data_IF_225381970319
#
_entry.id   IF_225381970319
#
_cell.length_a   1.000
_cell.length_b   1.000
_cell.length_c   1.000
_cell.angle_alpha   90.00
_cell.angle_beta   90.00
_cell.angle_gamma   90.00
#
_symmetry.space_group_name_H-M   'P 1'
#
loop_
_entity.id
_entity.type
_entity.pdbx_description
1 polymer ?
#
# COMPACT_ATOMS: atom_id res chain seq x y z
N UNK A 1 43.43 -38.58 73.76
CA UNK A 1 44.08 -36.68 73.83
C UNK A 1 43.45 -35.96 72.93
N UNK A 2 43.13 -35.03 72.77
CA UNK A 2 42.90 -34.00 72.23
C UNK A 2 42.62 -33.60 70.24
N UNK A 3 41.07 -33.52 70.39
CA UNK A 3 40.13 -32.55 69.88
C UNK A 3 40.94 -31.42 68.61
N UNK A 4 39.73 -32.06 67.72
CA UNK A 4 38.99 -30.32 66.82
C UNK A 4 40.31 -30.26 65.19
N UNK A 5 39.33 -30.42 64.50
CA UNK A 5 38.10 -29.43 64.21
C UNK A 5 38.07 -29.75 62.78
N UNK A 6 36.92 -29.24 62.40
CA UNK A 6 35.87 -29.88 61.36
C UNK A 6 35.73 -28.59 60.62
N UNK A 7 35.93 -28.85 58.60
CA UNK A 7 35.33 -28.17 57.99
C UNK A 7 34.94 -28.02 56.88
N UNK A 8 33.37 -28.52 56.75
CA UNK A 8 32.67 -27.70 55.45
C UNK A 8 33.05 -27.36 54.81
N UNK A 9 33.40 -27.31 53.24
CA UNK A 9 33.14 -26.50 52.03
C UNK A 9 31.83 -26.91 51.08
N UNK A 10 30.97 -25.85 51.55
CA UNK A 10 29.84 -26.24 50.51
C UNK A 10 30.55 -25.68 48.97
N UNK A 11 29.57 -26.77 47.72
CA UNK A 11 29.26 -26.14 46.28
C UNK A 11 28.32 -24.94 46.05
N UNK A 12 29.37 -23.84 45.81
CA UNK A 12 28.89 -22.75 45.08
C UNK A 12 28.72 -22.87 43.90
N UNK A 13 27.26 -23.30 43.06
CA UNK A 13 27.18 -23.13 41.62
C UNK A 13 26.84 -21.62 42.07
N UNK A 14 27.67 -20.45 40.80
CA UNK A 14 27.27 -19.31 40.59
C UNK A 14 26.30 -19.58 39.49
N UNK A 15 25.05 -18.97 39.19
CA UNK A 15 24.01 -19.01 38.40
C UNK A 15 23.82 -18.01 38.34
N UNK A 16 25.21 -17.39 37.20
CA UNK A 16 24.25 -15.77 36.47
C UNK A 16 23.44 -15.72 35.86
N UNK A 17 22.18 -15.37 36.35
CA UNK A 17 21.18 -14.69 35.61
C UNK A 17 21.26 -13.92 34.81
N UNK A 18 21.49 -13.77 33.67
CA UNK A 18 21.71 -12.76 32.77
C UNK A 18 20.21 -12.61 32.42
N UNK A 19 19.37 -11.45 33.25
CA UNK A 19 18.61 -10.67 32.72
C UNK A 19 18.41 -10.14 31.46
N UNK A 20 18.17 -10.17 30.82
CA UNK A 20 18.28 -9.90 29.12
C UNK A 20 17.00 -9.15 29.53
N UNK A 21 17.25 -7.58 29.56
CA UNK A 21 16.09 -6.31 29.16
C UNK A 21 15.14 -6.12 28.84
N UNK A 22 14.17 -7.18 28.57
CA UNK A 22 13.61 -7.05 27.27
C UNK A 22 13.08 -5.87 26.63
N UNK A 23 13.14 -4.69 26.65
CA UNK A 23 12.59 -3.87 25.50
C UNK A 23 11.25 -3.96 25.58
N UNK A 24 10.48 -3.49 26.35
CA UNK A 24 9.31 -4.49 25.66
C UNK A 24 8.98 -2.90 24.35
N UNK A 25 9.01 -2.91 23.30
CA UNK A 25 8.47 -2.46 22.30
C UNK A 25 7.44 -1.93 21.91
N UNK A 26 7.25 -0.69 22.27
CA UNK A 26 5.71 -0.13 22.31
C UNK A 26 5.13 -1.03 21.18
N UNK A 27 4.21 -1.47 20.54
CA UNK A 27 3.61 -2.14 20.12
C UNK A 27 2.53 -0.99 19.19
N UNK A 28 2.95 -0.67 17.91
CA UNK A 28 1.73 -0.12 17.65
C UNK A 28 0.62 -0.44 17.61
N UNK A 29 -0.06 0.67 18.05
CA UNK A 29 -1.65 0.26 17.90
C UNK A 29 -2.45 -0.25 16.43
N UNK A 30 -2.70 -1.06 16.54
CA UNK A 30 -3.57 -1.37 14.76
C UNK A 30 -4.80 -0.18 14.65
N UNK A 31 -4.70 0.06 13.29
CA UNK A 31 -5.25 1.27 12.65
C UNK A 31 -7.06 0.63 12.53
N UNK A 32 -7.02 -0.67 12.46
CA UNK A 32 -8.13 -1.35 12.68
C UNK A 32 -8.83 -1.55 11.30
N UNK A 33 -7.82 -1.19 10.08
CA UNK A 33 -8.12 -0.81 8.44
C UNK A 33 -7.31 -2.45 8.46
N UNK A 34 -7.55 -3.00 6.81
CA UNK A 34 -7.39 -3.97 6.37
C UNK A 34 -6.01 -3.93 5.69
N UNK A 35 -5.51 -2.50 5.84
CA UNK A 35 -4.10 -2.26 5.42
C UNK A 35 -2.33 -2.71 6.64
N UNK A 36 -3.59 -3.06 7.44
CA UNK A 36 -2.71 -3.76 8.62
C UNK A 36 -2.01 -5.01 8.54
N UNK A 37 -3.12 -5.33 7.69
CA UNK A 37 -2.38 -7.24 7.16
C UNK A 37 -1.78 -7.46 5.73
N UNK A 38 -0.94 -6.11 5.57
CA UNK A 38 -0.53 -5.95 4.08
C UNK A 38 0.73 -5.03 4.36
N UNK A 39 2.07 -5.64 4.40
CA UNK A 39 3.22 -4.66 4.90
C UNK A 39 3.63 -4.57 3.04
N UNK A 40 3.97 -3.12 2.96
CA UNK A 40 4.02 -2.54 1.85
C UNK A 40 5.81 -2.61 1.77
N UNK A 41 6.47 -2.36 3.55
CA UNK A 41 8.03 -2.33 3.67
C UNK A 41 8.24 -3.77 3.02
N UNK A 42 7.51 -4.78 3.27
CA UNK A 42 7.77 -6.22 3.10
C UNK A 42 7.97 -6.90 1.86
N UNK A 43 6.47 -5.91 1.05
CA UNK A 43 6.44 -5.92 -0.41
C UNK A 43 7.69 -5.39 -1.43
N UNK A 44 7.85 -4.12 -0.64
CA UNK A 44 9.65 -3.52 -1.26
C UNK A 44 10.50 -4.64 -1.29
N UNK A 45 11.07 -5.52 -0.08
CA UNK A 45 12.01 -6.02 0.18
C UNK A 45 11.77 -7.49 -0.37
N UNK A 46 10.58 -7.99 -0.89
CA UNK A 46 10.15 -9.21 -1.84
C UNK A 46 10.89 -8.71 -3.06
N UNK A 47 10.21 -8.13 -3.55
CA UNK A 47 10.49 -6.96 -5.06
C UNK A 47 11.87 -6.79 -5.53
N UNK A 48 12.86 -6.06 -4.74
CA UNK A 48 13.95 -6.15 -4.78
C UNK A 48 14.60 -7.62 -4.76
N UNK A 49 14.38 -8.59 -4.22
CA UNK A 49 14.79 -9.63 -3.88
C UNK A 49 14.52 -11.00 -5.44
N UNK A 50 13.34 -10.73 -5.89
CA UNK A 50 12.59 -11.43 -6.85
C UNK A 50 13.47 -11.30 -8.14
N UNK A 51 13.32 -12.44 -9.14
CA UNK A 51 14.27 -11.90 -10.55
C UNK A 51 13.12 -11.78 -11.51
N UNK A 52 11.76 -11.26 -11.17
CA UNK A 52 10.91 -11.08 -12.17
C UNK A 52 9.71 -10.82 -11.36
N UNK A 53 8.55 -10.29 -12.17
CA UNK A 53 6.90 -10.01 -11.39
C UNK A 53 6.39 -11.23 -10.95
N UNK A 54 6.72 -12.61 -11.92
CA UNK A 54 6.30 -13.51 -11.84
C UNK A 54 6.58 -14.11 -10.24
N UNK A 55 7.88 -14.18 -10.17
CA UNK A 55 8.74 -14.71 -8.96
C UNK A 55 8.12 -13.78 -8.02
N UNK A 56 8.02 -12.96 -7.80
CA UNK A 56 7.55 -11.44 -6.87
C UNK A 56 6.26 -12.06 -6.46
N UNK A 57 5.87 -12.48 -7.28
CA UNK A 57 4.40 -13.18 -6.67
C UNK A 57 4.15 -14.45 -6.31
N UNK A 58 4.62 -15.09 -6.42
CA UNK A 58 5.12 -16.30 -5.58
C UNK A 58 5.32 -15.90 -3.85
N UNK A 59 6.38 -15.05 -3.93
CA UNK A 59 7.11 -14.54 -2.64
C UNK A 59 5.72 -13.76 -1.39
N UNK A 60 5.14 -13.18 -2.08
CA UNK A 60 4.22 -12.31 -2.12
C UNK A 60 3.34 -13.38 -1.43
N UNK A 61 3.06 -14.56 -1.96
CA UNK A 61 2.25 -15.43 -1.58
C UNK A 61 2.75 -16.08 -0.76
N UNK A 62 3.51 -16.44 0.53
CA UNK A 62 4.29 -17.29 0.67
C UNK A 62 4.57 -16.52 2.54
N UNK A 63 3.91 -17.83 3.22
CA UNK A 63 3.68 -17.43 4.41
C UNK A 63 4.73 -16.94 5.31
N UNK A 64 6.06 -17.53 5.55
CA UNK A 64 7.25 -17.45 5.81
C UNK A 64 7.71 -16.37 5.42
N UNK A 65 7.51 -15.50 4.12
CA UNK A 65 8.01 -14.20 3.95
C UNK A 65 7.06 -12.78 4.89
N UNK A 66 5.61 -13.31 5.61
CA UNK A 66 5.19 -12.60 6.46
C UNK A 66 5.13 -10.94 6.00
N UNK A 67 4.22 -10.67 4.84
CA UNK A 67 4.17 -9.68 4.11
C UNK A 67 2.20 -10.03 3.91
N UNK A 68 1.99 -10.75 3.31
CA UNK A 68 0.44 -10.59 3.25
C UNK A 68 -0.25 -11.79 4.10
N UNK A 69 -0.98 -11.04 5.25
CA UNK A 69 -2.14 -11.87 5.71
C UNK A 69 -3.64 -11.04 5.23
N UNK A 70 -3.71 -10.80 4.50
CA UNK A 70 -5.48 -10.52 4.19
C UNK A 70 -6.26 -11.53 4.10
N UNK A 71 -6.89 -10.97 4.74
CA UNK A 71 -8.80 -11.59 4.65
C UNK A 71 -9.59 -10.78 4.33
N UNK A 72 -9.96 -10.04 2.84
CA UNK A 72 -10.76 -9.09 2.78
C UNK A 72 -12.20 -9.21 2.68
N UNK A 73 -12.49 -10.56 1.99
CA UNK A 73 -14.00 -11.12 1.97
C UNK A 73 -14.25 -11.67 3.46
N UNK A 74 -13.31 -12.23 4.54
CA UNK A 74 -14.10 -12.90 6.06
C UNK A 74 -14.08 -13.81 5.63
N UNK A 75 -13.60 -15.15 4.86
CA UNK A 75 -13.60 -16.27 4.65
C UNK A 75 -13.03 -17.04 5.52
N UNK A 76 -12.20 -16.43 6.35
CA UNK A 76 -11.23 -17.14 7.56
C UNK A 76 -9.65 -17.46 6.90
N UNK A 77 -9.62 -17.64 5.70
CA UNK A 77 -8.30 -17.96 4.59
C UNK A 77 -7.92 -16.84 4.26
N UNK A 78 -6.40 -16.33 3.84
CA UNK A 78 -5.90 -16.00 3.44
C UNK A 78 -5.73 -15.45 1.57
N UNK A 79 -6.33 -13.96 1.71
CA UNK A 79 -6.83 -13.81 -0.10
C UNK A 79 -5.41 -13.63 -0.68
N UNK A 80 -5.45 -14.50 -2.09
CA UNK A 80 -4.41 -14.48 -3.27
C UNK A 80 -4.14 -13.37 -3.13
N UNK A 81 -2.82 -12.89 -3.22
CA UNK A 81 -2.34 -11.46 -4.08
C UNK A 81 -1.68 -11.66 -5.68
N UNK A 82 -2.63 -11.38 -6.04
CA UNK A 82 -1.86 -11.15 -8.04
C UNK A 82 -1.33 -10.18 -8.32
N UNK A 83 -0.21 -10.51 -9.22
CA UNK A 83 1.05 -8.95 -9.73
C UNK A 83 -0.07 -9.00 -11.15
N UNK A 84 -0.25 -7.61 -11.47
CA UNK A 84 -0.07 -7.29 -12.97
C UNK A 84 0.17 -5.76 -13.29
N UNK A 85 1.52 -6.05 -14.09
CA UNK A 85 1.88 -4.59 -14.79
C UNK A 85 1.18 -4.10 -15.42
N UNK A 86 1.04 -2.52 -15.71
CA UNK A 86 0.78 -1.74 -16.82
C UNK A 86 1.93 -1.00 -16.97
N UNK A 87 2.43 -0.63 -18.28
CA UNK A 87 3.15 -0.26 -18.89
C UNK A 87 2.66 0.98 -19.85
N UNK A 88 3.42 1.85 -19.36
CA UNK A 88 3.20 2.96 -20.83
C UNK A 88 4.95 3.64 -21.14
N UNK A 89 5.32 3.43 -22.31
CA UNK A 89 6.56 3.80 -22.62
C UNK A 89 7.57 3.85 -21.51
N UNK A 90 8.21 4.12 -20.34
CA UNK A 90 9.43 3.78 -19.48
C UNK A 90 8.58 3.48 -18.13
N UNK A 91 7.32 4.43 -18.17
CA UNK A 91 6.48 4.04 -16.74
C UNK A 91 5.90 2.31 -16.34
N UNK A 92 6.28 2.04 -15.37
CA UNK A 92 5.62 1.24 -15.12
C UNK A 92 4.90 0.84 -13.77
N UNK A 93 3.34 0.50 -13.82
CA UNK A 93 2.74 0.15 -12.60
C UNK A 93 2.08 -1.34 -12.34
N UNK A 94 2.79 -1.67 -11.37
CA UNK A 94 3.21 -3.20 -10.92
C UNK A 94 1.77 -3.34 -9.75
N UNK A 95 0.66 -3.48 -10.25
CA UNK A 95 -0.62 -3.54 -9.22
C UNK A 95 -0.39 -4.74 -8.60
N UNK A 96 -0.74 -4.35 -6.92
CA UNK A 96 -0.76 -5.72 -6.21
C UNK A 96 -2.67 -6.04 -5.65
N UNK A 97 -3.24 -6.92 -6.49
CA UNK A 97 -4.68 -7.58 -6.25
C UNK A 97 -4.74 -8.61 -6.07
N UNK A 98 -6.10 -8.27 -4.83
CA UNK A 98 -6.15 -9.15 -3.79
C UNK A 98 -7.40 -10.04 -4.61
N UNK A 99 -7.65 -11.35 -5.00
CA UNK A 99 -8.65 -12.01 -5.59
C UNK A 99 -9.42 -12.52 -4.52
N UNK A 100 -10.90 -11.57 -4.32
CA UNK A 100 -11.80 -11.32 -3.50
C UNK A 100 -13.12 -12.31 -3.50
N UNK A 101 -13.24 -12.60 -5.18
CA UNK A 101 -14.50 -13.65 -5.32
C UNK A 101 -14.08 -14.00 -6.77
N UNK A 102 -15.37 -14.69 -7.69
CA UNK A 102 -15.22 -15.00 -9.03
C UNK A 102 -14.61 -14.02 -9.80
N UNK A 103 -15.47 -12.57 -9.83
CA UNK A 103 -15.24 -11.76 -10.83
C UNK A 103 -15.03 -9.97 -9.81
N UNK A 104 -14.31 -10.27 -8.98
CA UNK A 104 -14.23 -9.39 -7.55
C UNK A 104 -12.47 -9.43 -7.31
N UNK A 105 -12.21 -8.20 -7.93
CA UNK A 105 -10.59 -7.74 -7.34
C UNK A 105 -10.77 -6.29 -6.60
N UNK A 106 -9.71 -6.53 -5.90
CA UNK A 106 -9.53 -5.76 -5.18
C UNK A 106 -7.84 -5.16 -5.16
N UNK A 107 -7.68 -3.71 -5.57
CA UNK A 107 -6.52 -2.98 -5.47
C UNK A 107 -5.65 -3.02 -3.77
N UNK A 108 -4.83 -3.45 -3.87
CA UNK A 108 -4.44 -3.52 -2.41
C UNK A 108 -3.45 -2.31 -2.42
N UNK A 109 -2.09 -2.08 -2.99
CA UNK A 109 -0.92 -1.41 -3.52
C UNK A 109 -0.51 -1.32 -5.08
N UNK A 110 -0.04 -0.21 -5.52
CA UNK A 110 0.83 -0.26 -6.77
C UNK A 110 2.02 -0.01 -6.24
N UNK A 111 3.17 -0.69 -7.12
CA UNK A 111 4.85 -0.13 -6.79
C UNK A 111 4.65 0.51 -8.65
N UNK A 112 5.34 2.27 -8.15
CA UNK A 112 5.06 3.17 -9.23
C UNK A 112 6.67 2.77 -9.39
N UNK A 113 7.11 2.51 -11.18
CA UNK A 113 9.01 2.88 -11.48
C UNK A 113 8.59 3.80 -12.57
N UNK A 114 9.72 4.76 -12.81
CA UNK A 114 9.72 5.22 -13.09
C UNK A 114 11.53 5.38 -13.36
N UNK A 115 12.18 5.83 -15.02
CA UNK A 115 13.21 5.84 -15.35
C UNK A 115 13.65 7.63 -14.99
N UNK A 116 14.67 8.08 -14.66
CA UNK A 116 15.60 8.99 -13.73
C UNK A 116 16.70 9.22 -14.99
N UNK A 117 17.57 8.49 -15.51
CA UNK A 117 18.53 8.24 -15.88
C UNK A 117 18.75 7.29 -17.11
N UNK A 118 19.75 6.25 -18.00
CA UNK A 118 20.09 5.84 -18.47
C UNK A 118 20.23 4.19 -17.75
N UNK A 119 21.05 4.49 -16.48
CA UNK A 119 21.16 3.42 -15.01
C UNK A 119 20.52 3.90 -13.98
N UNK A 120 19.34 4.75 -14.39
CA UNK A 120 18.52 5.31 -13.14
C UNK A 120 17.22 5.15 -13.42
N UNK A 121 16.95 4.78 -11.79
CA UNK A 121 15.21 4.58 -11.37
C UNK A 121 14.97 4.76 -10.43
N UNK A 122 13.94 5.45 -10.12
CA UNK A 122 13.12 5.38 -8.77
C UNK A 122 11.69 4.58 -8.92
N UNK A 123 11.29 4.42 -7.81
CA UNK A 123 9.97 4.01 -7.30
C UNK A 123 9.53 3.93 -6.13
N UNK A 124 8.52 3.86 -5.92
CA UNK A 124 7.70 4.18 -4.60
C UNK A 124 6.26 2.77 -4.52
N UNK A 125 6.01 2.78 -3.59
CA UNK A 125 4.66 1.81 -3.61
C UNK A 125 3.85 2.34 -2.74
N UNK A 126 2.16 2.74 -3.11
CA UNK A 126 0.93 3.26 -2.94
C UNK A 126 -0.21 2.55 -1.95
N UNK A 127 -0.30 2.13 -0.85
CA UNK A 127 -0.93 1.36 -0.17
C UNK A 127 -2.64 2.08 -1.12
N UNK A 128 -3.46 1.75 -1.27
CA UNK A 128 -5.01 1.77 -1.80
C UNK A 128 -5.84 2.53 -0.60
N UNK A 129 -6.63 3.69 -0.59
CA UNK A 129 -7.18 4.25 0.35
C UNK A 129 -8.14 3.46 0.57
N UNK A 130 -8.73 2.80 0.43
CA UNK A 130 -9.75 1.78 0.98
C UNK A 130 -9.39 0.27 1.47
N UNK A 131 -8.01 0.66 1.34
CA UNK A 131 -7.78 -0.70 2.43
C UNK A 131 -6.68 0.20 3.91
N UNK A 132 -5.78 0.97 3.12
CA UNK A 132 -4.97 2.08 4.02
C UNK A 132 -5.71 3.21 4.74
N UNK A 133 -7.19 3.67 4.09
CA UNK A 133 -7.88 4.57 5.05
C UNK A 133 -7.39 6.02 4.06
N UNK A 134 -6.28 6.13 3.83
CA UNK A 134 -5.08 6.95 3.32
C UNK A 134 -4.35 6.72 1.92
N UNK A 135 -4.01 7.32 1.34
CA UNK A 135 -2.60 6.95 0.22
C UNK A 135 -0.93 6.86 1.33
N UNK A 136 -0.94 5.76 1.33
CA UNK A 136 0.13 5.76 2.32
C UNK A 136 1.29 5.39 1.33
N UNK A 137 2.58 6.21 0.91
CA UNK A 137 3.40 6.21 -0.04
C UNK A 137 4.59 5.31 0.98
N UNK A 138 5.27 4.77 0.40
CA UNK A 138 6.54 3.92 0.80
C UNK A 138 7.68 3.88 0.18
N UNK A 139 9.09 4.30 0.04
CA UNK A 139 10.07 4.43 -0.54
C UNK A 139 11.44 3.82 -0.12
N UNK A 140 12.35 3.21 -0.82
CA UNK A 140 13.80 3.02 -0.16
C UNK A 140 14.57 4.06 0.36
N UNK A 141 15.19 4.13 1.43
CA UNK A 141 16.27 4.84 1.68
C UNK A 141 17.78 4.46 1.74
N UNK A 142 18.49 5.24 2.00
CA UNK A 142 19.70 5.10 2.60
C UNK A 142 20.20 5.88 3.38
N UNK A 143 20.50 6.08 4.49
CA UNK A 143 20.98 7.19 5.44
C UNK A 143 22.55 7.59 5.17
N UNK A 144 23.58 8.45 5.04
CA UNK A 144 24.05 9.04 4.87
C UNK A 144 24.65 10.10 6.36
N UNK A 145 25.70 9.55 6.56
CA UNK A 145 26.20 10.14 8.30
C UNK A 145 26.75 11.27 7.79
N UNK A 146 25.98 12.55 7.91
CA UNK A 146 26.77 13.85 8.06
C UNK A 146 28.08 14.26 8.15
N UNK A 147 28.35 15.33 7.44
CA UNK A 147 30.18 15.57 7.04
C UNK A 147 30.49 15.69 8.61
N UNK A 148 31.48 15.48 9.24
CA UNK A 148 31.87 15.05 10.31
C UNK A 148 32.84 16.60 10.46
N UNK A 149 32.06 17.78 10.15
CA UNK A 149 32.72 18.90 10.33
C UNK A 149 32.95 19.31 11.58
N UNK A 150 33.99 19.75 12.08
CA UNK A 150 34.50 20.03 13.21
C UNK A 150 33.99 21.42 14.07
N UNK A 151 32.33 21.45 14.67
CA UNK A 151 32.09 22.08 15.33
C UNK A 151 31.22 21.77 16.08
N UNK A 152 30.75 22.69 17.09
CA UNK A 152 29.51 21.63 18.44
C UNK A 152 28.59 20.99 17.77
N UNK A 153 28.29 19.21 18.47
CA UNK A 153 27.46 18.72 17.92
C UNK A 153 25.70 18.77 18.26
N UNK A 154 25.36 19.83 16.72
CA UNK A 154 24.44 19.79 16.62
C UNK A 154 23.83 18.36 16.39
N UNK A 155 22.69 18.11 16.67
CA UNK A 155 21.87 16.51 16.91
C UNK A 155 22.25 16.06 15.43
N UNK A 156 22.85 14.68 15.03
CA UNK A 156 22.81 14.18 13.69
C UNK A 156 21.27 14.33 12.61
N UNK A 157 21.90 15.24 12.03
CA UNK A 157 20.73 15.26 10.78
C UNK A 157 21.34 14.30 9.44
N UNK A 158 20.48 13.05 10.26
CA UNK A 158 20.50 11.92 8.87
C UNK A 158 19.89 12.57 7.79
N UNK A 159 20.47 12.78 6.69
CA UNK A 159 19.86 13.01 5.19
C UNK A 159 19.33 11.57 4.56
N UNK A 160 18.11 11.58 4.72
CA UNK A 160 17.81 10.08 3.74
C UNK A 160 17.51 10.57 2.44
N UNK A 161 18.27 9.72 1.57
CA UNK A 161 18.31 10.01 0.23
C UNK A 161 17.47 8.66 -0.71
N UNK A 162 17.07 9.13 -1.76
CA UNK A 162 16.29 8.38 -2.65
C UNK A 162 17.14 7.57 -3.06
N UNK A 163 16.84 5.59 -3.04
CA UNK A 163 17.53 4.88 -3.49
C UNK A 163 17.69 4.43 -5.45
N UNK A 164 18.47 4.76 -5.77
CA UNK A 164 18.30 4.23 -7.29
C UNK A 164 18.25 2.94 -7.20
N UNK A 165 17.17 2.53 -7.82
CA UNK A 165 16.39 1.08 -8.03
C UNK A 165 17.00 0.12 -8.90
N UNK A 166 17.61 1.25 -10.17
CA UNK A 166 18.20 0.14 -11.37
C UNK A 166 18.83 -0.99 -11.05
N UNK A 167 19.40 -1.41 -10.11
CA UNK A 167 20.38 -2.57 -10.02
C UNK A 167 18.98 -3.96 -9.30
N UNK A 168 17.87 -4.17 -9.32
CA UNK A 168 17.08 -4.42 -8.60
C UNK A 168 16.57 -5.40 -9.48
N UNK A 169 16.87 -7.19 -9.61
CA UNK A 169 16.68 -7.82 -10.74
C UNK A 169 15.88 -7.91 -11.18
N UNK A 170 14.25 -7.62 -10.51
CA UNK A 170 12.92 -7.59 -10.91
C UNK A 170 12.78 -5.91 -11.58
N UNK A 171 13.40 -5.13 -11.61
CA UNK A 171 13.35 -3.71 -11.84
C UNK A 171 14.65 -4.05 -13.66
N UNK A 172 15.27 -4.66 -13.26
CA UNK A 172 16.02 -4.91 -14.48
C UNK A 172 15.20 -5.78 -15.54
N UNK A 173 14.42 -6.69 -14.87
CA UNK A 173 13.46 -7.44 -15.40
C UNK A 173 12.54 -6.90 -16.54
N UNK A 174 11.70 -6.26 -15.79
CA UNK A 174 10.58 -4.99 -16.88
C UNK A 174 11.34 -4.41 -17.43
N UNK A 175 12.62 -3.57 -17.44
CA UNK A 175 12.82 -2.95 -18.43
C UNK A 175 14.19 -3.79 -19.09
N UNK A 176 14.06 -5.25 -19.41
CA UNK A 176 14.76 -5.56 -20.28
C UNK A 176 14.24 -6.02 -21.82
N UNK A 177 15.33 -6.14 -22.91
CA UNK A 177 14.87 -5.84 -24.14
C UNK A 177 13.97 -7.20 -24.37
N UNK A 178 12.39 -6.84 -24.70
CA UNK A 178 11.74 -8.29 -25.16
C UNK A 178 10.77 -8.65 -23.82
N UNK A 179 10.87 -7.95 -22.44
CA UNK A 179 9.95 -7.89 -22.03
C UNK A 179 8.52 -8.24 -22.20
N UNK A 180 7.96 -8.57 -21.47
CA UNK A 180 5.91 -8.65 -21.89
C UNK A 180 5.54 -8.18 -20.67
N UNK A 181 4.81 -7.25 -20.59
CA UNK A 181 4.27 -6.60 -19.75
C UNK A 181 3.49 -8.19 -18.61
N UNK A 182 3.90 -8.04 -17.71
CA UNK A 182 3.37 -9.56 -16.81
C UNK A 182 1.83 -8.94 -15.89
N UNK A 183 0.94 -10.49 -16.71
CA UNK A 183 -0.18 -10.18 -16.26
C UNK A 183 -0.48 -12.08 -15.82
N UNK A 184 -0.36 -11.42 -14.51
CA UNK A 184 -0.94 -12.67 -13.69
C UNK A 184 -2.04 -13.49 -14.22
N UNK A 185 -1.93 -15.00 -14.23
CA UNK A 185 -2.90 -15.95 -15.16
C UNK A 185 -3.72 -17.02 -13.88
N UNK A 186 -3.53 -16.28 -12.61
CA UNK A 186 -4.82 -16.38 -11.43
C UNK A 186 -6.13 -15.62 -11.27
N UNK A 187 -7.28 -16.40 -10.88
CA UNK A 187 -8.52 -15.97 -11.07
C UNK A 187 -9.10 -17.14 -9.58
N UNK A 188 -10.10 -16.64 -9.46
CA UNK A 188 -10.87 -17.25 -8.21
C UNK A 188 -10.96 -18.83 -8.92
N UNK A 189 -9.93 -19.41 -7.65
CA UNK A 189 -10.06 -20.87 -7.55
C UNK A 189 -9.59 -21.41 -8.66
N UNK A 190 -8.47 -20.65 -9.24
CA UNK A 190 -6.86 -21.53 -10.03
C UNK A 190 -6.07 -20.70 -9.85
N UNK A 191 -5.56 -21.49 -9.03
CA UNK A 191 -4.43 -20.58 -8.20
C UNK A 191 -2.72 -21.06 -8.37
N UNK A 192 -1.40 -20.91 -8.12
CA UNK A 192 -0.91 -21.98 -8.61
C UNK A 192 -0.38 -22.60 -7.61
N UNK A 193 -0.09 -23.98 -8.28
CA UNK A 193 -0.28 -25.40 -7.85
C UNK A 193 0.24 -25.46 -6.37
N UNK A 194 1.13 -24.56 -5.87
CA UNK A 194 2.26 -24.49 -4.47
C UNK A 194 1.61 -23.30 -3.86
N UNK A 195 0.66 -22.71 -4.33
CA UNK A 195 0.05 -22.04 -3.09
C UNK A 195 -1.35 -22.62 -2.44
N UNK A 196 -1.36 -22.65 -1.14
CA UNK A 196 -1.91 -22.92 -0.09
C UNK A 196 -2.38 -21.71 0.67
N UNK A 197 -3.66 -21.00 1.17
CA UNK A 197 -4.08 -20.73 2.12
C UNK A 197 -3.36 -21.20 3.19
N UNK A 198 -3.41 -20.34 4.12
CA UNK A 198 -3.20 -19.91 5.52
C UNK A 198 -4.12 -19.34 6.61
N UNK A 199 -4.31 -19.12 7.44
CA UNK A 199 -5.25 -18.80 8.48
C UNK A 199 -4.62 -17.20 8.91
N UNK A 200 -5.28 -16.44 8.49
CA UNK A 200 -4.44 -15.17 9.02
C UNK A 200 -3.89 -15.31 10.50
N UNK A 201 -3.01 -15.05 10.66
CA UNK A 201 -2.34 -14.52 11.61
C UNK A 201 -2.72 -13.08 12.27
N UNK A 202 -2.77 -13.53 13.89
CA UNK A 202 -3.89 -12.37 14.81
C UNK A 202 -2.65 -11.12 14.60
N UNK A 203 -3.45 -9.59 14.76
CA UNK A 203 -2.68 -8.81 14.31
C UNK A 203 -1.14 -8.83 15.49
N UNK A 204 -1.55 -9.24 16.50
CA UNK A 204 -0.15 -8.80 17.68
C UNK A 204 1.06 -9.88 17.27
N UNK A 205 0.72 -10.92 16.21
CA UNK A 205 1.86 -12.02 15.88
C UNK A 205 2.26 -11.74 14.21
N UNK A 206 1.06 -11.23 13.58
CA UNK A 206 1.78 -10.19 12.23
C UNK A 206 2.71 -9.36 12.65
N UNK A 207 2.49 -8.71 13.63
CA UNK A 207 2.99 -6.82 12.84
C UNK A 207 4.39 -6.98 13.31
N UNK A 208 4.82 -7.48 14.43
CA UNK A 208 6.00 -7.57 14.77
C UNK A 208 6.76 -7.89 13.63
N UNK A 209 6.47 -9.48 12.99
CA UNK A 209 7.48 -9.91 12.02
C UNK A 209 7.55 -9.01 11.24
N UNK A 210 6.26 -7.72 10.63
CA UNK A 210 6.53 -7.28 9.26
C UNK A 210 7.74 -6.00 9.42
N UNK A 211 8.14 -5.85 10.94
CA UNK A 211 9.31 -4.46 11.99
C UNK A 211 10.18 -4.52 11.19
N UNK A 212 10.76 -5.60 10.57
CA UNK A 212 12.19 -6.26 10.26
C UNK A 212 12.20 -5.12 8.57
N UNK A 213 11.04 -5.61 7.90
CA UNK A 213 11.59 -4.27 6.74
C UNK A 213 11.67 -3.21 6.63
N UNK A 214 11.12 -2.28 8.53
CA UNK A 214 11.02 -1.06 8.61
C UNK A 214 12.16 0.05 8.55
N UNK A 215 13.40 -1.21 8.21
CA UNK A 215 14.93 -0.43 8.32
C UNK A 215 15.65 0.42 7.20
N UNK A 216 14.79 -0.20 6.11
CA UNK A 216 15.13 0.05 4.72
C UNK A 216 14.38 0.65 3.77
N UNK A 217 13.22 0.61 4.44
CA UNK A 217 11.75 1.25 3.64
C UNK A 217 11.28 2.61 4.49
N UNK A 218 10.97 3.47 4.34
CA UNK A 218 10.21 4.57 4.71
C UNK A 218 9.19 5.42 4.42
N UNK A 219 8.21 5.71 5.24
CA UNK A 219 6.96 6.33 4.83
C UNK A 219 7.17 7.39 4.53
N UNK A 220 6.66 8.24 3.27
CA UNK A 220 6.95 8.96 3.08
C UNK A 220 5.70 9.92 2.18
N UNK A 221 5.47 11.54 2.72
CA UNK A 221 3.94 12.13 2.36
C UNK A 221 4.35 12.70 0.77
N UNK A 222 5.51 12.56 0.00
CA UNK A 222 5.57 13.34 -1.21
C UNK A 222 5.61 12.43 -2.31
N UNK A 223 4.28 12.46 -3.49
CA UNK A 223 4.96 11.47 -4.44
C UNK A 223 5.62 12.02 -5.55
N UNK A 224 6.57 11.03 -6.16
CA UNK A 224 7.26 11.68 -6.94
C UNK A 224 6.93 11.21 -8.31
N UNK A 225 6.73 9.75 -8.43
CA UNK A 225 6.65 8.87 -9.66
C UNK A 225 5.19 9.40 -10.50
N UNK A 226 4.90 10.34 -11.24
CA UNK A 226 4.10 10.86 -11.13
C UNK A 226 3.13 10.36 -12.93
N UNK A 227 4.36 10.11 -13.45
CA UNK A 227 3.24 9.23 -15.11
C UNK A 227 3.21 8.35 -14.87
N UNK A 228 4.27 6.49 -14.04
CA UNK A 228 3.35 5.76 -13.69
C UNK A 228 2.06 5.83 -12.43
N UNK A 229 2.34 6.75 -12.29
CA UNK A 229 0.41 7.27 -11.63
C UNK A 229 -0.61 7.05 -12.24
N UNK A 230 -0.53 7.98 -13.25
CA UNK A 230 -1.39 8.38 -14.65
C UNK A 230 -1.57 6.95 -15.24
N UNK A 231 -0.69 5.78 -15.27
CA UNK A 231 -1.05 4.78 -15.73
C UNK A 231 -1.88 4.07 -15.09
N UNK A 232 -1.64 4.14 -13.78
CA UNK A 232 -2.29 3.20 -12.80
C UNK A 232 -3.52 3.64 -12.48
N UNK A 233 -3.94 4.94 -11.98
CA UNK A 233 -5.31 5.80 -11.90
C UNK A 233 -6.48 5.22 -12.64
N UNK A 234 -6.61 5.30 -13.89
CA UNK A 234 -7.47 4.72 -14.73
C UNK A 234 -7.53 3.17 -14.47
N UNK A 235 -7.12 2.71 -14.44
CA UNK A 235 -7.11 0.65 -14.37
C UNK A 235 -7.59 0.06 -12.67
N UNK A 236 -7.66 1.20 -12.07
CA UNK A 236 -7.89 1.19 -10.11
C UNK A 236 -9.23 0.05 -10.40
N UNK A 237 -8.96 -0.85 -9.62
CA UNK A 237 -10.02 -1.90 -9.04
C UNK A 237 -10.79 -1.29 -7.86
N UNK A 238 -11.47 -1.65 -7.59
CA UNK A 238 -12.19 -1.72 -6.16
C UNK A 238 -13.18 -2.76 -6.23
N UNK A 239 -13.46 -3.90 -5.10
CA UNK A 239 -14.70 -4.88 -5.01
C UNK A 239 -15.66 -4.28 -3.83
N UNK A 240 -16.62 -4.40 -4.15
CA UNK A 240 -17.61 -4.26 -3.63
C UNK A 240 -17.88 -4.89 -2.15
N UNK A 241 -17.87 -6.17 -2.31
CA UNK A 241 -17.43 -6.96 -1.02
C UNK A 241 -16.83 -6.27 0.00
N UNK A 242 -15.67 -6.08 -0.69
CA UNK A 242 -14.55 -4.88 0.34
C UNK A 242 -15.01 -4.09 1.21
N UNK A 243 -15.20 -2.96 0.30
CA UNK A 243 -16.28 -1.93 0.09
C UNK A 243 -17.06 -1.82 1.80
N UNK A 244 -17.96 -2.90 1.40
CA UNK A 244 -18.91 -3.12 2.45
C UNK A 244 -18.40 -3.68 3.66
N UNK A 245 -17.74 -4.58 3.48
CA UNK A 245 -16.85 -5.45 4.83
C UNK A 245 -16.13 -4.08 5.65
N UNK A 246 -15.71 -3.59 4.95
CA UNK A 246 -14.39 -2.34 5.92
C UNK A 246 -14.80 -0.96 5.74
N UNK A 247 -16.26 -0.57 5.41
CA UNK A 247 -16.33 0.85 5.36
C UNK A 247 -16.33 1.60 6.32
N UNK A 248 -17.03 0.64 7.45
CA UNK A 248 -17.29 0.82 8.93
C UNK A 248 -15.59 1.69 9.35
N UNK A 249 -14.89 0.54 9.34
CA UNK A 249 -13.64 1.02 9.63
C UNK A 249 -13.19 2.17 9.28
N UNK A 250 -12.30 1.83 7.88
CA UNK A 250 -12.29 3.15 7.05
C UNK A 250 -13.22 4.58 7.43
N UNK A 251 -14.33 4.91 7.70
CA UNK A 251 -14.97 5.81 7.92
C UNK A 251 -14.75 6.21 9.53
N UNK A 252 -14.24 5.35 10.29
CA UNK A 252 -14.34 5.43 11.73
C UNK A 252 -12.62 6.11 11.37
N UNK A 253 -11.56 5.41 10.81
CA UNK A 253 -10.40 6.06 10.85
C UNK A 253 -10.20 6.99 10.16
N UNK A 254 -11.10 7.46 9.20
CA UNK A 254 -10.62 8.53 8.46
C UNK A 254 -11.76 9.83 8.76
N UNK A 255 -12.27 10.02 10.03
CA UNK A 255 -13.08 10.79 10.84
C UNK A 255 -11.84 10.83 12.22
N UNK A 256 -11.54 9.83 12.59
CA UNK A 256 -10.24 10.08 13.53
C UNK A 256 -9.22 10.93 13.39
N UNK A 257 -8.86 10.88 12.06
CA UNK A 257 -7.73 11.69 11.33
C UNK A 257 -8.35 12.93 11.28
N UNK A 258 -9.64 13.44 11.34
CA UNK A 258 -10.12 14.52 10.92
C UNK A 258 -10.33 14.84 9.43
N UNK A 259 -10.18 13.49 8.66
CA UNK A 259 -10.66 13.58 7.59
C UNK A 259 -12.02 13.34 7.15
N UNK A 260 -13.12 14.64 6.55
CA UNK A 260 -14.52 13.88 6.28
C UNK A 260 -14.76 14.00 4.91
N UNK A 261 -14.86 12.52 4.23
CA UNK A 261 -15.20 12.18 2.90
C UNK A 261 -16.82 12.61 2.73
N UNK A 262 -17.13 13.42 2.07
CA UNK A 262 -18.62 13.95 1.59
C UNK A 262 -18.80 13.21 -0.05
N UNK A 263 -19.67 12.30 0.18
CA UNK A 263 -19.98 11.32 -1.69
C UNK A 263 -21.13 11.42 -1.75
N UNK A 264 -21.98 12.85 -2.81
CA UNK A 264 -23.00 12.81 -3.36
C UNK A 264 -23.25 12.74 -4.86
N UNK A 265 -24.54 11.52 -5.02
CA UNK A 265 -24.91 11.18 -6.59
C UNK A 265 -26.01 12.09 -6.50
N UNK A 266 -25.94 12.68 -7.65
CA UNK A 266 -27.50 12.99 -8.21
C UNK A 266 -27.67 12.41 -9.71
N UNK A 267 -28.88 12.55 -9.63
CA UNK A 267 -29.24 11.80 -10.89
C UNK A 267 -29.96 12.89 -11.62
N UNK A 268 -29.66 13.89 -12.75
CA UNK A 268 -29.55 14.83 -13.55
C UNK A 268 -30.58 14.40 -15.35
N UNK A 269 -32.10 14.60 -14.94
CA UNK A 269 -32.68 14.09 -16.66
C UNK A 269 -32.45 15.44 -17.28
N UNK A 270 -33.06 15.58 -18.37
CA UNK A 270 -32.88 16.82 -19.31
C UNK A 270 -33.92 16.36 -20.43
N UNK A 271 -35.43 17.09 -21.04
CA UNK A 271 -36.33 16.84 -21.75
C UNK A 271 -35.90 17.77 -22.79
N UNK A 272 -35.36 17.81 -23.60
CA UNK A 272 -35.42 18.90 -24.85
C UNK A 272 -36.11 18.96 -25.99
N UNK A 273 -36.86 20.38 -26.09
CA UNK A 273 -38.03 20.72 -26.97
C UNK A 273 -38.33 19.94 -27.96
N UNK A 274 -37.20 19.13 -28.44
CA UNK A 274 -37.41 18.07 -30.01
C UNK A 274 -37.71 16.87 -29.57
N UNK A 275 -38.42 16.44 -28.59
CA UNK A 275 -38.39 14.67 -27.89
C UNK A 275 -36.94 13.96 -27.25
N UNK A 276 -35.84 14.84 -27.93
CA UNK A 276 -34.02 14.24 -27.05
C UNK A 276 -34.40 14.32 -25.90
N UNK A 277 -34.43 12.90 -25.37
CA UNK A 277 -34.01 12.72 -23.74
C UNK A 277 -32.51 12.73 -23.42
N UNK A 278 -31.62 13.63 -22.25
CA UNK A 278 -30.38 13.47 -21.72
C UNK A 278 -30.68 12.99 -20.61
N UNK A 279 -29.65 11.81 -20.05
CA UNK A 279 -29.94 11.19 -19.08
C UNK A 279 -28.19 11.34 -18.25
N UNK A 280 -28.09 11.97 -17.04
CA UNK A 280 -26.83 12.09 -16.72
C UNK A 280 -26.63 11.68 -15.11
N UNK A 281 -25.68 11.26 -14.88
CA UNK A 281 -24.89 11.41 -13.15
C UNK A 281 -23.79 11.75 -12.99
N UNK A 282 -24.40 12.80 -12.07
CA UNK A 282 -23.14 14.00 -11.12
C UNK A 282 -23.07 13.29 -9.88
N UNK A 283 -21.67 13.18 -9.64
CA UNK A 283 -21.32 12.36 -8.42
C UNK A 283 -20.07 13.40 -8.21
N UNK A 284 -20.29 13.91 -7.14
CA UNK A 284 -19.43 15.10 -6.08
C UNK A 284 -18.57 14.20 -4.93
N UNK A 285 -17.67 14.13 -4.77
CA UNK A 285 -17.00 13.88 -3.97
C UNK A 285 -15.48 15.02 -3.19
N UNK A 286 -16.48 15.41 -1.65
CA UNK A 286 -15.47 16.44 -0.76
C UNK A 286 -14.70 15.64 -0.38
N UNK A 287 -13.45 16.07 -0.14
CA UNK A 287 -12.80 15.41 1.08
C UNK A 287 -12.48 16.68 1.75
N UNK A 288 -12.40 16.85 2.76
CA UNK A 288 -12.32 17.49 4.07
C UNK A 288 -11.14 17.31 4.91
N UNK A 289 -9.71 17.68 5.03
CA UNK A 289 -8.86 17.64 6.42
C UNK A 289 -8.94 18.79 7.31
N UNK A 290 -9.07 18.21 8.70
CA UNK A 290 -8.58 19.09 9.46
C UNK A 290 -7.52 19.32 10.57
N UNK A 291 -6.48 19.67 9.89
CA UNK A 291 -4.99 18.85 10.88
C UNK A 291 -4.78 20.39 11.70
N UNK A 292 -3.79 20.03 12.57
CA UNK A 292 -3.74 21.27 13.86
C UNK A 292 -3.38 22.80 13.45
N UNK A 293 -2.62 22.39 12.30
CA UNK A 293 -1.90 23.53 11.18
C UNK A 293 -2.19 24.45 10.16
N UNK A 294 -3.05 23.32 9.48
CA UNK A 294 -3.76 23.85 8.14
C UNK A 294 -4.91 22.59 7.93
N UNK A 295 -6.13 23.80 7.26
CA UNK A 295 -7.10 22.84 6.66
C UNK A 295 -7.20 22.75 5.24
N UNK A 296 -7.23 21.36 4.74
CA UNK A 296 -7.23 21.25 2.92
C UNK A 296 -9.21 20.93 2.73
N UNK A 297 -9.11 21.12 1.60
CA UNK A 297 -10.62 20.87 1.35
C UNK A 297 -10.32 20.91 -0.50
N UNK A 298 -10.65 19.24 -0.86
CA UNK A 298 -10.40 18.84 -2.17
C UNK A 298 -11.51 18.97 -2.26
N UNK A 299 -12.10 19.29 -3.56
CA UNK A 299 -13.70 18.99 -4.43
C UNK A 299 -13.31 17.55 -5.91
N UNK A 300 -13.79 16.67 -5.75
CA UNK A 300 -13.97 16.15 -7.20
C UNK A 300 -15.37 15.59 -7.80
N UNK A 301 -15.95 16.49 -9.01
CA UNK A 301 -16.93 16.47 -9.46
C UNK A 301 -16.30 15.77 -10.88
N UNK A 302 -17.47 14.61 -10.86
CA UNK A 302 -17.61 13.62 -11.98
C UNK A 302 -18.74 14.00 -12.75
N UNK A 303 -19.29 13.84 -14.22
CA UNK A 303 -20.35 14.58 -14.59
C UNK A 303 -19.96 13.02 -16.04
N UNK A 304 -21.47 12.38 -16.30
CA UNK A 304 -21.21 11.24 -16.54
C UNK A 304 -22.50 11.41 -17.56
N UNK A 305 -22.55 11.87 -18.77
CA UNK A 305 -24.09 11.59 -19.76
C UNK A 305 -23.93 10.71 -20.61
N UNK A 306 -25.45 10.48 -21.28
CA UNK A 306 -25.89 9.87 -21.91
C UNK A 306 -26.90 10.60 -22.80
N UNK A 307 -26.57 10.82 -24.01
CA UNK A 307 -27.63 11.30 -24.98
C UNK A 307 -28.13 10.31 -26.26
N UNK A 308 -29.60 10.32 -26.17
CA UNK A 308 -29.98 9.40 -27.08
C UNK A 308 -30.78 10.66 -28.10
N UNK A 309 -30.49 9.50 -29.42
CA UNK A 309 -31.25 10.72 -30.75
C UNK A 309 -31.80 9.95 -31.33
N UNK A 310 -33.13 10.95 -31.88
CA UNK A 310 -34.35 10.41 -32.55
C UNK A 310 -33.97 9.59 -33.50
N UNK A 311 -32.78 9.31 -33.99
CA UNK A 311 -32.35 8.78 -35.06
C UNK A 311 -32.02 6.56 -34.08
N UNK A 312 -32.14 6.65 -32.80
CA UNK A 312 -31.40 5.17 -32.29
C UNK A 312 -30.14 5.58 -31.42
N UNK A 313 -29.24 6.60 -32.22
CA UNK A 313 -27.67 6.67 -32.02
C UNK A 313 -27.91 7.31 -30.43
N UNK A 314 -26.71 6.66 -29.77
CA UNK A 314 -26.48 6.68 -28.43
C UNK A 314 -24.99 7.89 -27.94
N UNK A 315 -25.07 8.56 -27.86
CA UNK A 315 -23.66 9.66 -27.42
C UNK A 315 -23.61 9.51 -26.08
N UNK A 316 -21.94 8.99 -25.40
CA UNK A 316 -21.77 8.53 -24.30
C UNK A 316 -20.50 9.46 -23.87
N UNK A 317 -20.47 10.68 -22.68
CA UNK A 317 -19.48 11.38 -22.31
C UNK A 317 -19.44 11.46 -21.03
N UNK A 318 -18.13 11.48 -20.47
CA UNK A 318 -17.64 11.28 -19.23
C UNK A 318 -16.42 12.63 -19.06
N UNK A 319 -16.83 13.76 -17.71
CA UNK A 319 -15.98 14.18 -18.05
C UNK A 319 -15.73 14.60 -16.23
N UNK A 320 -14.20 14.28 -15.62
CA UNK A 320 -13.87 14.79 -14.61
C UNK A 320 -13.34 16.26 -14.12
N UNK A 321 -13.75 16.96 -13.10
CA UNK A 321 -12.96 17.98 -11.72
C UNK A 321 -12.44 18.45 -11.25
N UNK A 322 -11.27 18.12 -10.98
CA UNK A 322 -10.52 17.89 -9.40
C UNK A 322 -10.53 20.04 -8.89
N UNK A 323 -10.83 20.03 -7.71
CA UNK A 323 -10.71 21.54 -7.16
C UNK A 323 -9.63 21.25 -5.82
N UNK A 324 -8.61 22.07 -5.45
CA UNK A 324 -8.56 21.94 -4.53
C UNK A 324 -8.34 23.32 -3.91
N UNK A 325 -8.07 23.65 -2.57
CA UNK A 325 -8.30 24.91 -1.40
C UNK A 325 -7.53 24.33 -0.19
N UNK A 326 -6.78 25.05 0.18
CA UNK A 326 -5.73 24.98 1.55
C UNK A 326 -6.00 26.33 2.42
N UNK A 327 -6.59 26.68 3.83
CA UNK A 327 -6.68 27.46 4.44
C UNK A 327 -5.16 27.26 5.53
N UNK A 328 -4.40 28.00 5.42
CA UNK A 328 -3.71 27.86 6.51
C UNK A 328 -4.00 29.02 7.85
N UNK A 329 -4.07 28.71 9.26
CA UNK A 329 -4.44 29.30 10.44
C UNK A 329 -3.30 29.95 10.86
#
# INVERSE_FOLDING_TARGET
>A
MKHLLKFSAPLTLLLTLAVANLQAQEMADSTGLPGDHFSLQGALELFKKAQSPEDFESLLNQEENHVNNLDLNGDGDIDYVRVIDNQDEDAHAIVLQAIVAKDEFQDIAVIEIEKDGDESAILQIIGDEDIYGENVIVEPFEEEDGDDGKGPRMAEETVRIVVNVWGWPSVRFVYAPGYRVWVSPWYWGYYPRVWRPWRPHPFRVFWPRTTRYHVRYHVVGVHRVTHAHRVYTPVRRTSVTVTRTHSASVTKYRADRGVTVNKTTTGVKYTGARGNTASGKRSKTTVEYHGKNRDVKATRTTKQGKVQKNNGGTVKGKKTTTRVKTKRH
#
